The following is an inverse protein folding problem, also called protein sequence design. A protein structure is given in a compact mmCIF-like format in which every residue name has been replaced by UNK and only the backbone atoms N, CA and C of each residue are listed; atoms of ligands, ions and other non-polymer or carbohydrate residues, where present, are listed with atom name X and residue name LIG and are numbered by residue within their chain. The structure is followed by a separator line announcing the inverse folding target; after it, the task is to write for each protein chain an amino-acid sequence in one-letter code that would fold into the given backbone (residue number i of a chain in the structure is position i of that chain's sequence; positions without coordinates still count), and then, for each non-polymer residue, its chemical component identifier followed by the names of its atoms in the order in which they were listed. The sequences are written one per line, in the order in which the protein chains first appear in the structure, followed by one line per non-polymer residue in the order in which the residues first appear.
data_IF_401129751300
#
_entry.id   IF_401129751300
#
_cell.length_a   1.000
_cell.length_b   1.000
_cell.length_c   1.000
_cell.angle_alpha   90.00
_cell.angle_beta   90.00
_cell.angle_gamma   90.00
#
_symmetry.space_group_name_H-M   'P 1'
#
loop_
_entity.id
_entity.type
_entity.pdbx_description
1 polymer ?
#
# COMPACT_ATOMS: atom_id res chain seq x y z
N UNK A 1 7.21 -16.69 -19.45
CA UNK A 1 6.39 -16.47 -18.98
C UNK A 1 6.02 -14.95 -18.19
N UNK A 2 6.94 -14.40 -18.39
CA UNK A 2 6.89 -12.81 -17.83
C UNK A 2 6.40 -11.98 -19.15
N UNK A 3 6.21 -12.22 -19.98
CA UNK A 3 6.01 -10.50 -20.89
C UNK A 3 4.84 -10.38 -20.14
N UNK A 4 5.11 -8.55 -20.25
CA UNK A 4 4.00 -7.93 -20.03
C UNK A 4 3.03 -7.23 -20.91
N UNK A 5 2.12 -7.03 -21.21
CA UNK A 5 1.39 -6.20 -22.42
C UNK A 5 1.52 -5.21 -22.23
N UNK A 6 1.91 -4.50 -23.43
CA UNK A 6 2.04 -3.00 -23.49
C UNK A 6 0.81 -2.26 -23.49
N UNK A 7 0.94 -1.62 -22.46
CA UNK A 7 -0.34 -0.40 -21.56
C UNK A 7 -1.10 -0.03 -23.03
N UNK A 8 -2.64 -0.47 -23.20
CA UNK A 8 -3.30 0.28 -23.75
C UNK A 8 -4.06 1.65 -23.92
N UNK A 9 -3.58 2.44 -24.31
CA UNK A 9 -4.55 3.85 -24.57
C UNK A 9 -6.12 3.69 -24.45
N UNK A 10 -6.29 4.18 -23.42
CA UNK A 10 -8.05 4.28 -23.97
C UNK A 10 -8.68 5.93 -23.87
N UNK A 11 -9.65 6.41 -24.52
CA UNK A 11 -10.05 7.47 -24.26
C UNK A 11 -10.93 7.87 -23.07
N UNK A 12 -10.84 9.35 -22.59
CA UNK A 12 -11.24 9.33 -21.34
C UNK A 12 -12.62 8.99 -20.92
N UNK A 13 -13.53 9.15 -21.82
CA UNK A 13 -14.84 8.75 -21.45
C UNK A 13 -14.88 7.52 -21.30
N UNK A 14 -14.19 6.05 -21.59
CA UNK A 14 -13.82 5.29 -21.41
C UNK A 14 -13.24 5.02 -19.65
N UNK A 15 -12.58 5.61 -19.07
CA UNK A 15 -11.92 5.44 -18.37
C UNK A 15 -12.65 6.30 -17.00
N UNK A 16 -13.24 7.23 -17.40
CA UNK A 16 -14.40 7.64 -16.65
C UNK A 16 -15.52 6.61 -16.11
N UNK A 17 -16.35 6.27 -17.00
CA UNK A 17 -17.35 5.28 -17.10
C UNK A 17 -16.77 4.12 -16.14
N UNK A 18 -15.18 3.46 -16.47
CA UNK A 18 -15.12 2.61 -16.33
C UNK A 18 -14.66 2.46 -14.61
N UNK A 19 -14.53 3.91 -14.25
CA UNK A 19 -13.64 4.05 -12.86
C UNK A 19 -15.43 3.92 -12.18
N UNK A 20 -16.10 4.44 -12.45
CA UNK A 20 -17.40 4.21 -12.28
C UNK A 20 -17.93 3.24 -11.61
N UNK A 21 -17.71 2.31 -12.89
CA UNK A 21 -18.49 0.74 -12.69
C UNK A 21 -17.79 -0.25 -12.16
N UNK A 22 -16.70 0.23 -11.92
CA UNK A 22 -15.87 -0.57 -10.73
C UNK A 22 -16.27 -0.15 -9.40
N UNK A 23 -15.84 1.47 -9.34
CA UNK A 23 -16.84 1.37 -7.91
C UNK A 23 -18.20 1.05 -7.60
N UNK A 24 -18.85 1.54 -8.36
CA UNK A 24 -20.13 0.79 -8.15
C UNK A 24 -20.58 -0.93 -8.09
N UNK A 25 -19.27 -2.00 -9.02
CA UNK A 25 -18.96 -3.14 -8.55
C UNK A 25 -18.48 -3.49 -7.22
N UNK A 26 -17.64 -2.66 -6.52
CA UNK A 26 -17.06 -2.72 -5.48
C UNK A 26 -17.97 -2.30 -4.33
N UNK A 27 -18.99 -1.63 -4.58
CA UNK A 27 -20.05 -1.02 -3.66
C UNK A 27 -20.96 -2.18 -3.34
N UNK A 28 -21.36 -2.75 -4.74
CA UNK A 28 -22.44 -3.95 -4.60
C UNK A 28 -21.55 -4.90 -3.94
N UNK A 29 -20.71 -5.85 -4.15
CA UNK A 29 -20.13 -6.66 -3.75
C UNK A 29 -19.70 -6.37 -1.91
N UNK A 30 -19.41 -5.27 -1.32
CA UNK A 30 -19.13 -4.89 -0.32
C UNK A 30 -20.98 -5.24 0.68
N UNK A 31 -21.67 -4.60 0.15
CA UNK A 31 -23.39 -4.64 0.29
C UNK A 31 -23.09 -6.41 0.83
N UNK A 32 -23.13 -7.53 -0.09
CA UNK A 32 -23.60 -8.62 -0.45
C UNK A 32 -22.65 -9.65 0.22
N UNK A 33 -21.39 -9.32 0.46
CA UNK A 33 -20.62 -10.13 0.89
C UNK A 33 -20.67 -10.63 2.37
N UNK A 34 -20.63 -12.23 2.49
CA UNK A 34 -20.99 -12.74 4.10
C UNK A 34 -19.43 -11.89 5.03
N UNK A 35 -18.83 -11.05 4.62
CA UNK A 35 -17.42 -10.90 4.94
C UNK A 35 -17.65 -10.11 6.67
N UNK A 36 -17.50 -10.25 7.53
CA UNK A 36 -17.08 -9.37 8.80
C UNK A 36 -15.73 -8.24 8.32
N UNK A 37 -16.55 -6.81 9.04
CA UNK A 37 -14.88 -5.63 8.66
C UNK A 37 -14.50 -5.77 10.49
N UNK A 38 -13.34 -5.44 10.10
CA UNK A 38 -12.86 -4.67 11.47
C UNK A 38 -13.40 -3.42 11.25
N UNK A 39 -13.56 -2.95 12.97
CA UNK A 39 -14.21 -1.88 13.25
C UNK A 39 -13.07 -0.89 14.38
N UNK A 40 -13.54 0.33 14.51
CA UNK A 40 -13.01 0.96 16.04
C UNK A 40 -13.37 0.52 16.93
N UNK A 41 -12.36 -0.01 18.20
CA UNK A 41 -12.84 -0.22 19.56
C UNK A 41 -12.13 0.57 20.87
N UNK A 42 -12.72 0.63 21.56
CA UNK A 42 -11.91 0.91 23.20
C UNK A 42 -10.59 0.03 23.51
N UNK A 43 -9.76 0.81 23.51
CA UNK A 43 -8.18 0.74 23.29
C UNK A 43 -8.08 -0.69 24.93
N UNK A 44 -8.77 -1.59 25.18
CA UNK A 44 -8.65 -2.14 26.29
C UNK A 44 -7.71 -3.39 26.17
N UNK A 45 -6.73 -4.07 26.59
CA UNK A 45 -6.27 -5.21 26.54
C UNK A 45 -4.88 -5.47 25.14
N UNK A 46 -4.51 -4.32 24.35
CA UNK A 46 -3.81 -4.77 23.40
C UNK A 46 -2.34 -3.58 23.82
N UNK A 47 -1.53 -4.84 24.70
CA UNK A 47 -0.59 -4.22 25.07
C UNK A 47 1.02 -4.59 24.36
N UNK A 48 0.54 -6.08 23.49
CA UNK A 48 1.77 -6.31 23.22
C UNK A 48 1.98 -5.49 21.53
N UNK A 49 3.30 -4.89 21.39
CA UNK A 49 3.37 -4.26 19.98
C UNK A 49 4.06 -5.61 19.11
N UNK A 50 3.31 -5.77 18.13
CA UNK A 50 4.00 -6.74 17.32
C UNK A 50 5.09 -6.01 16.15
N UNK A 51 4.65 -4.78 15.59
CA UNK A 51 5.60 -4.19 14.56
C UNK A 51 5.40 -2.38 14.49
N UNK A 52 6.14 -1.91 14.46
CA UNK A 52 5.80 -0.34 14.37
C UNK A 52 6.95 -0.68 13.30
N UNK A 53 6.68 1.03 12.15
CA UNK A 53 6.94 1.60 11.06
C UNK A 53 6.54 3.16 11.01
N UNK A 54 7.65 3.49 9.96
CA UNK A 54 7.46 4.94 10.00
C UNK A 54 7.95 5.32 8.63
N UNK A 55 7.61 5.98 8.01
CA UNK A 55 7.72 7.04 6.99
C UNK A 55 7.93 8.67 6.96
N UNK A 56 8.93 8.88 6.34
CA UNK A 56 8.65 10.96 6.19
C UNK A 56 7.39 10.90 5.50
N UNK A 57 6.86 11.98 5.77
CA UNK A 57 5.77 12.90 4.88
C UNK A 57 5.86 13.42 3.86
N UNK A 58 7.17 14.46 4.27
CA UNK A 58 7.75 15.69 3.36
C UNK A 58 8.87 14.86 2.84
N UNK A 59 9.51 14.95 1.30
CA UNK A 59 10.04 15.19 0.90
C UNK A 59 10.17 16.25 -0.64
N UNK A 60 11.49 16.91 -0.09
CA UNK A 60 11.13 17.53 -1.63
C UNK A 60 11.64 17.43 -2.36
N UNK A 61 10.56 17.49 -3.82
CA UNK A 61 10.62 17.15 -4.66
C UNK A 61 11.07 18.03 -5.35
N UNK A 62 11.81 17.89 -6.49
CA UNK A 62 12.30 19.16 -7.24
C UNK A 62 11.20 19.25 -8.48
N UNK A 63 11.19 20.38 -8.79
CA UNK A 63 9.75 20.95 -9.66
C UNK A 63 8.01 20.43 -8.70
N UNK A 64 7.79 20.40 -7.49
CA UNK A 64 6.89 20.35 -7.23
C UNK A 64 6.45 21.35 -6.20
N UNK A 65 5.34 21.49 -6.22
CA UNK A 65 4.88 23.00 -5.71
C UNK A 65 4.26 22.68 -4.27
N UNK A 66 5.15 23.20 -2.91
CA UNK A 66 5.26 22.86 -1.68
C UNK A 66 3.93 22.63 -1.08
N UNK A 67 2.46 23.42 -1.79
CA UNK A 67 1.38 23.39 -1.03
C UNK A 67 0.94 22.16 -1.15
N UNK A 68 1.29 21.10 -1.87
CA UNK A 68 0.70 19.30 -2.58
C UNK A 68 1.03 18.61 -1.55
N UNK A 69 2.44 18.79 -1.08
CA UNK A 69 3.00 18.09 0.37
C UNK A 69 1.74 18.55 1.36
N UNK A 70 1.73 19.71 1.29
CA UNK A 70 1.14 20.35 2.90
C UNK A 70 -0.72 19.59 2.87
N UNK A 71 -0.52 19.38 1.76
CA UNK A 71 -2.19 19.08 1.57
C UNK A 71 -2.50 17.97 1.71
N UNK A 72 -1.08 17.10 1.23
CA UNK A 72 -0.96 15.47 1.67
C UNK A 72 -1.02 15.30 3.02
N UNK A 73 -0.13 16.14 3.93
CA UNK A 73 -0.55 15.98 5.49
C UNK A 73 -1.85 16.06 5.91
N UNK A 74 -2.57 17.26 5.88
CA UNK A 74 -3.99 17.00 5.98
C UNK A 74 -4.52 15.70 5.33
N UNK A 75 -4.61 15.30 4.26
CA UNK A 75 -5.43 14.45 3.57
C UNK A 75 -5.17 12.78 4.12
N UNK A 76 -4.00 12.77 5.01
CA UNK A 76 -3.48 11.71 6.07
C UNK A 76 -3.97 11.92 6.94
N UNK A 77 -4.13 13.08 7.66
CA UNK A 77 -4.54 13.23 8.54
C UNK A 77 -5.92 12.97 8.94
N UNK A 78 -7.03 13.44 7.94
CA UNK A 78 -8.33 12.73 7.62
C UNK A 78 -8.42 11.41 7.16
N UNK A 79 -7.65 10.57 6.71
CA UNK A 79 -7.72 9.19 6.57
C UNK A 79 -7.60 8.51 7.88
N UNK A 80 -6.26 8.64 8.26
CA UNK A 80 -5.54 8.46 9.86
C UNK A 80 -6.88 8.15 10.97
N UNK A 81 -7.89 8.99 11.54
CA UNK A 81 -8.84 9.64 12.05
C UNK A 81 -10.21 8.32 11.87
N UNK A 82 -9.98 7.69 10.43
CA UNK A 82 -10.96 6.53 10.09
C UNK A 82 -9.99 4.73 10.35
N UNK A 83 -8.62 5.28 10.72
CA UNK A 83 -7.61 3.49 10.65
C UNK A 83 -7.14 3.95 11.83
N UNK A 84 -6.98 5.06 12.63
CA UNK A 84 -6.75 4.66 14.25
C UNK A 84 -7.24 4.12 14.85
N UNK A 85 -6.96 2.92 16.00
CA UNK A 85 -7.38 1.74 17.06
C UNK A 85 -8.54 1.33 16.23
N UNK A 86 -8.04 0.81 14.84
CA UNK A 86 -9.30 -0.54 14.51
C UNK A 86 -8.67 -1.24 14.83
N UNK A 87 -9.57 -2.69 15.51
CA UNK A 87 -9.15 -3.79 15.79
C UNK A 87 -9.86 -4.68 14.71
N UNK A 88 -9.15 -5.69 14.65
CA UNK A 88 -8.94 -6.42 13.24
C UNK A 88 -9.19 -7.97 14.28
N UNK A 89 -10.56 -8.39 14.47
CA UNK A 89 -10.46 -9.60 15.58
C UNK A 89 -10.14 -10.74 14.26
N UNK A 90 -10.04 -12.20 15.30
CA UNK A 90 -10.30 -13.79 14.73
C UNK A 90 -11.31 -13.58 13.59
N UNK A 91 -10.92 -13.93 12.05
CA UNK A 91 -11.70 -13.94 11.07
C UNK A 91 -12.34 -12.27 10.18
N UNK A 92 -11.78 -12.06 11.19
CA UNK A 92 -12.10 -9.94 10.38
C UNK A 92 -11.41 -9.89 9.24
N UNK A 93 -12.31 -9.19 8.30
CA UNK A 93 -11.71 -8.06 7.41
C UNK A 93 -11.13 -6.94 7.73
N UNK A 94 -9.56 -6.65 7.14
CA UNK A 94 -9.41 -4.90 7.17
C UNK A 94 -9.80 -4.51 5.97
N UNK A 95 -10.35 -3.59 5.25
CA UNK A 95 -10.33 -2.63 4.20
C UNK A 95 -10.16 -1.90 4.36
N UNK A 96 -8.85 -0.86 3.64
CA UNK A 96 -8.75 0.36 4.04
C UNK A 96 -9.79 1.50 2.95
N UNK A 97 -10.58 1.25 2.01
CA UNK A 97 -11.58 2.07 1.41
C UNK A 97 -12.86 1.73 2.12
N UNK A 98 -12.93 0.78 2.43
CA UNK A 98 -14.14 0.73 3.43
C UNK A 98 -14.54 1.55 4.68
N UNK A 99 -13.03 1.21 5.27
CA UNK A 99 -12.79 1.96 6.67
C UNK A 99 -12.93 3.33 6.22
N UNK A 100 -12.20 4.42 5.34
CA UNK A 100 -12.09 5.53 5.03
C UNK A 100 -12.54 6.48 4.06
N UNK A 101 -13.80 5.03 3.00
CA UNK A 101 -14.47 5.61 2.34
C UNK A 101 -14.04 6.73 0.88
N UNK A 102 -15.14 7.40 0.24
CA UNK A 102 -14.56 7.90 -0.80
C UNK A 102 -13.89 9.45 -0.69
N UNK A 103 -12.25 9.65 -0.72
CA UNK A 103 -12.11 10.61 -0.87
C UNK A 103 -12.66 11.93 -1.59
N UNK A 104 -13.06 12.79 -0.76
CA UNK A 104 -14.05 14.29 -1.46
C UNK A 104 -13.42 15.56 -0.66
N UNK A 105 -13.80 16.29 -1.79
CA UNK A 105 -13.30 17.88 -1.54
C UNK A 105 -14.47 18.13 0.15
N UNK A 106 -15.65 17.64 -0.17
CA UNK A 106 -16.51 17.58 1.23
C UNK A 106 -16.33 17.03 2.50
N UNK A 107 -15.82 16.23 2.39
CA UNK A 107 -15.10 15.78 3.52
C UNK A 107 -13.29 16.46 4.03
N UNK A 108 -13.09 17.22 3.51
CA UNK A 108 -11.99 17.88 3.69
C UNK A 108 -10.86 17.63 2.90
N UNK A 109 -10.81 16.33 2.42
CA UNK A 109 -9.94 16.02 0.92
C UNK A 109 -9.55 17.46 0.44
N UNK A 110 -7.83 17.63 0.02
CA UNK A 110 -7.65 18.79 -0.35
C UNK A 110 -6.65 17.80 -1.62
N UNK A 111 -6.29 18.72 -2.93
CA UNK A 111 -5.82 18.15 -4.12
C UNK A 111 -4.26 17.72 -3.51
N UNK A 112 -3.44 16.37 -4.23
CA UNK A 112 -2.39 16.30 -3.88
C UNK A 112 -2.12 15.17 -4.85
N UNK A 113 -0.49 15.38 -4.79
CA UNK A 113 0.55 14.27 -5.63
C UNK A 113 -0.44 13.04 -5.97
N UNK A 114 -1.12 12.71 -7.30
CA UNK A 114 -1.08 11.20 -7.21
C UNK A 114 -0.17 10.71 -8.59
N UNK A 115 -0.36 9.24 -8.83
CA UNK A 115 0.59 8.68 -9.81
C UNK A 115 -0.66 8.28 -10.70
N UNK A 116 -0.71 8.69 -12.07
CA UNK A 116 -1.59 8.23 -13.12
C UNK A 116 -0.65 7.37 -14.48
N UNK A 117 -1.01 6.09 -14.72
CA UNK A 117 -0.26 5.73 -15.71
C UNK A 117 1.44 6.14 -16.13
N UNK A 118 1.53 6.38 -15.04
CA UNK A 118 3.21 6.59 -15.09
C UNK A 118 3.59 8.35 -15.38
N UNK A 119 2.51 8.79 -15.01
CA UNK A 119 3.15 10.16 -15.11
C UNK A 119 2.40 11.05 -13.79
N UNK A 120 3.27 12.11 -12.87
CA UNK A 120 2.65 12.60 -12.04
C UNK A 120 1.63 13.63 -12.29
N UNK A 121 0.61 13.46 -11.55
CA UNK A 121 -0.71 14.43 -11.60
C UNK A 121 -1.09 14.92 -10.37
N UNK A 122 -2.60 15.55 -10.09
CA UNK A 122 -3.19 16.22 -9.10
C UNK A 122 -4.61 15.57 -9.27
N UNK A 123 -5.05 15.00 -7.86
CA UNK A 123 -6.50 14.53 -7.66
C UNK A 123 -6.42 14.66 -6.01
N UNK A 124 -8.04 14.77 -5.89
CA UNK A 124 -8.50 15.00 -4.67
C UNK A 124 -8.07 14.04 -3.76
N UNK A 125 -7.45 14.09 -2.29
CA UNK A 125 -6.86 13.08 -1.29
C UNK A 125 -5.44 12.46 -2.17
N UNK A 126 -4.99 13.53 -2.98
CA UNK A 126 -3.64 12.87 -3.38
C UNK A 126 -2.26 12.82 -2.13
N UNK A 127 -1.38 11.67 -2.50
CA UNK A 127 -0.69 11.12 -1.05
C UNK A 127 -1.00 10.18 -0.13
N UNK A 128 -2.56 9.54 -0.18
CA UNK A 128 -3.09 8.17 0.72
C UNK A 128 -2.45 6.94 0.50
N UNK A 129 -1.48 7.02 -0.92
CA UNK A 129 -1.20 5.44 -1.55
C UNK A 129 0.47 5.56 -0.29
N UNK A 130 0.85 6.71 0.37
CA UNK A 130 2.15 6.55 1.49
C UNK A 130 1.23 5.68 2.31
N UNK A 131 0.00 6.04 3.03
CA UNK A 131 -0.39 5.26 4.16
C UNK A 131 -0.68 3.79 3.83
N UNK A 132 -1.45 3.30 2.47
CA UNK A 132 -1.11 1.88 2.26
C UNK A 132 0.26 1.53 2.45
N UNK A 133 1.30 2.18 1.95
CA UNK A 133 3.41 1.80 2.11
C UNK A 133 3.21 1.04 3.23
N UNK A 134 2.77 2.04 4.26
CA UNK A 134 3.01 1.73 5.32
C UNK A 134 2.36 1.04 5.93
N UNK A 135 0.98 0.87 5.95
CA UNK A 135 0.26 -0.42 6.62
C UNK A 135 0.48 -1.83 5.81
N UNK A 136 0.71 -1.33 4.48
CA UNK A 136 0.59 -2.90 3.95
C UNK A 136 2.39 -3.49 4.75
N UNK A 137 3.11 -2.38 5.23
CA UNK A 137 4.81 -3.06 5.48
C UNK A 137 4.49 -3.32 6.63
N UNK A 138 3.65 -3.15 7.52
CA UNK A 138 3.29 -3.44 9.06
C UNK A 138 2.92 -4.52 8.95
N UNK A 139 1.34 -4.74 7.78
CA UNK A 139 1.09 -6.13 7.96
C UNK A 139 1.49 -7.13 7.33
N UNK A 140 3.03 -6.75 6.51
CA UNK A 140 3.60 -8.22 6.10
C UNK A 140 4.28 -8.21 7.14
N UNK A 141 4.62 -7.81 8.00
CA UNK A 141 6.05 -7.83 9.47
C UNK A 141 4.93 -8.78 10.29
N UNK A 142 3.85 -9.05 10.32
CA UNK A 142 2.63 -9.88 11.23
C UNK A 142 2.08 -10.87 10.96
N UNK A 143 1.25 -11.52 11.59
CA UNK A 143 1.02 -12.78 11.56
C UNK A 143 -0.53 -12.73 10.77
N UNK A 144 -1.11 -11.81 9.99
CA UNK A 144 -1.82 -11.52 9.15
C UNK A 144 -2.08 -11.81 7.86
N UNK A 145 -2.79 -12.09 7.25
CA UNK A 145 -2.75 -12.62 5.64
C UNK A 145 -3.01 -11.39 4.73
N UNK A 146 -2.31 -11.11 3.87
CA UNK A 146 -3.08 -9.91 2.89
C UNK A 146 -3.42 -10.70 1.95
N UNK A 147 -4.78 -9.97 1.61
CA UNK A 147 -6.15 -10.70 1.04
C UNK A 147 -6.14 -10.04 -0.46
N UNK A 148 -5.67 -8.67 -0.71
CA UNK A 148 -6.00 -7.56 -1.39
C UNK A 148 -4.73 -7.05 -1.62
N UNK A 149 -3.89 -6.75 -2.17
CA UNK A 149 -3.09 -5.80 -2.34
C UNK A 149 -2.41 -4.94 -3.95
N UNK A 150 -2.60 -4.30 -4.30
CA UNK A 150 -2.22 -3.86 -5.70
C UNK A 150 -0.95 -2.74 -5.72
N UNK A 151 -0.09 -2.80 -7.21
CA UNK A 151 1.19 -2.17 -6.95
C UNK A 151 0.98 -1.34 -8.38
N UNK A 152 1.85 0.08 -8.39
CA UNK A 152 2.07 0.38 -9.43
C UNK A 152 2.30 -0.56 -10.59
N UNK A 153 1.54 -0.41 -11.80
CA UNK A 153 2.65 -1.11 -12.85
C UNK A 153 3.38 -0.33 -13.61
N UNK A 154 3.86 0.79 -13.39
CA UNK A 154 4.74 1.51 -13.60
C UNK A 154 5.99 1.77 -12.52
N UNK A 155 7.53 1.26 -12.98
CA UNK A 155 8.60 1.56 -12.25
C UNK A 155 8.71 2.72 -12.53
N UNK A 156 8.43 4.16 -11.85
CA UNK A 156 8.71 5.71 -12.52
C UNK A 156 10.40 5.75 -11.54
N UNK A 157 10.70 5.39 -10.77
CA UNK A 157 12.19 5.83 -10.15
C UNK A 157 12.80 4.96 -9.99
N UNK A 158 13.80 5.05 -10.39
CA UNK A 158 15.72 4.30 -10.90
C UNK A 158 16.45 3.97 -9.18
N UNK A 159 16.48 2.66 -8.70
CA UNK A 159 17.47 2.40 -7.54
C UNK A 159 17.91 3.50 -6.70
N UNK A 160 17.84 4.59 -6.64
CA UNK A 160 18.72 5.50 -6.13
C UNK A 160 18.53 5.40 -4.20
N UNK A 161 19.07 4.67 -3.03
CA UNK A 161 19.11 4.75 -1.68
C UNK A 161 18.15 4.16 -1.01
N UNK A 162 17.26 3.16 -2.63
CA UNK A 162 15.63 2.34 -1.48
C UNK A 162 16.20 1.58 -0.21
N UNK A 163 15.37 2.16 0.58
CA UNK A 163 15.22 1.61 2.18
C UNK A 163 14.35 0.57 2.89
N UNK A 164 13.80 0.10 1.43
CA UNK A 164 12.39 -0.86 1.35
C UNK A 164 12.51 -1.82 0.54
N UNK A 165 12.09 -2.70 0.18
CA UNK A 165 12.29 -3.48 -1.29
C UNK A 165 11.24 -3.27 -2.26
N UNK A 166 11.78 -3.22 -3.62
CA UNK A 166 10.96 -3.02 -4.67
C UNK A 166 9.11 -3.62 -4.71
N UNK A 167 8.26 -2.54 -5.53
CA UNK A 167 7.16 -3.48 -4.63
C UNK A 167 7.00 -3.70 -3.69
N UNK A 168 7.67 -3.21 -2.50
CA UNK A 168 6.92 -3.32 -1.13
C UNK A 168 5.89 -2.39 -0.82
N UNK A 169 5.45 -1.35 -1.95
CA UNK A 169 4.12 -0.54 -1.06
C UNK A 169 2.54 -0.83 -1.67
N UNK A 170 1.80 -0.19 -1.70
CA UNK A 170 0.30 -0.66 -1.96
C UNK A 170 0.19 0.78 -2.59
N UNK A 171 -0.43 0.05 -3.95
CA UNK A 171 -1.04 1.18 -5.19
C UNK A 171 -2.59 1.43 -4.40
N UNK A 172 -3.14 2.12 -4.19
CA UNK A 172 -4.80 2.24 -3.79
C UNK A 172 -5.67 3.66 -5.30
N UNK A 173 -6.25 3.30 -5.44
CA UNK A 173 -7.42 3.56 -5.62
C UNK A 173 -8.77 3.36 -5.44
N UNK A 174 -9.67 4.64 -5.06
CA UNK A 174 -10.57 4.92 -4.54
C UNK A 174 -11.79 3.50 -5.41
N UNK A 175 -12.99 2.60 -5.17
CA UNK A 175 -12.75 1.84 -4.03
C UNK A 175 -12.19 0.50 -4.29
N UNK A 176 -11.72 -0.03 -5.56
CA UNK A 176 -11.41 -1.14 -6.20
C UNK A 176 -10.12 -1.42 -6.24
N UNK A 177 -9.42 -0.10 -6.34
CA UNK A 177 -7.74 -1.23 -5.54
C UNK A 177 -7.01 -0.52 -4.73
N UNK A 178 -7.52 -1.82 -3.57
CA UNK A 178 -7.52 -1.54 -2.11
C UNK A 178 -6.40 -2.58 -1.76
N UNK A 179 -6.39 -2.01 -0.46
CA UNK A 179 -5.08 -2.62 0.77
C UNK A 179 -6.15 -3.76 1.76
N UNK A 180 -6.58 -4.80 1.82
CA UNK A 180 -6.81 -5.55 2.55
C UNK A 180 -6.58 -6.94 2.89
N UNK A 181 -6.09 -7.18 4.72
CA UNK A 181 -6.09 -8.03 4.99
C UNK A 181 -7.28 -8.84 5.61
N UNK A 182 -6.80 -10.49 6.38
CA UNK A 182 -7.53 -11.02 7.03
C UNK A 182 -6.91 -11.73 8.37
N UNK A 183 -7.42 -11.55 8.98
CA UNK A 183 -7.01 -12.16 10.72
C UNK A 183 -7.41 -13.71 10.63
N UNK A 184 -6.88 -14.34 10.32
CA UNK A 184 -6.54 -15.74 10.17
C UNK A 184 -6.00 -16.71 11.40
N UNK A 185 -6.06 -15.86 12.73
CA UNK A 185 -5.12 -15.68 13.45
C UNK A 185 -6.46 -16.06 14.92
N UNK A 186 -6.10 -16.56 16.18
CA UNK A 186 -6.65 -16.85 17.48
C UNK A 186 -6.80 -15.51 17.99
N UNK A 187 -5.61 -14.59 17.92
CA UNK A 187 -5.22 -13.00 18.37
C UNK A 187 -6.34 -11.99 17.63
N UNK A 188 -6.88 -10.94 18.84
CA UNK A 188 -6.91 -9.83 18.13
C UNK A 188 -5.96 -8.67 17.67
N UNK A 189 -5.75 -7.97 16.40
CA UNK A 189 -4.72 -6.78 16.54
C UNK A 189 -5.57 -5.33 16.52
N UNK A 190 -4.96 -4.28 16.90
CA UNK A 190 -5.49 -3.34 16.96
C UNK A 190 -3.60 -2.41 16.01
N UNK A 191 -4.54 -1.53 14.90
CA UNK A 191 -3.63 -0.45 14.00
C UNK A 191 -3.43 0.75 14.77
N UNK A 192 -2.50 1.01 15.17
CA UNK A 192 -2.56 2.61 15.41
C UNK A 192 -1.50 3.39 14.52
N UNK A 193 -2.10 4.44 14.55
CA UNK A 193 -1.52 5.59 13.80
C UNK A 193 -1.52 7.04 13.82
N UNK A 194 -0.45 7.11 13.59
CA UNK A 194 -0.22 9.20 14.06
C UNK A 194 0.59 9.60 13.14
N UNK A 195 0.47 11.16 12.82
CA UNK A 195 1.28 12.18 12.35
C UNK A 195 2.04 12.48 13.62
N UNK A 196 3.67 12.51 13.43
CA UNK A 196 4.21 13.64 14.07
C UNK A 196 5.46 14.84 13.25
N UNK A 197 5.82 16.01 13.71
CA UNK A 197 5.96 17.18 12.60
C UNK A 197 6.77 16.51 11.34
N UNK A 198 7.00 15.44 11.38
CA UNK A 198 7.98 14.91 9.73
C UNK A 198 7.66 13.52 9.44
N UNK A 199 7.09 12.62 10.38
CA UNK A 199 7.01 11.43 10.14
C UNK A 199 5.61 11.00 10.17
N UNK A 200 5.14 9.97 9.37
CA UNK A 200 3.80 8.99 9.56
C UNK A 200 4.14 8.11 10.09
N UNK A 201 3.76 7.77 11.29
CA UNK A 201 3.88 6.72 11.92
C UNK A 201 2.76 5.54 11.97
N UNK A 202 3.05 4.49 12.26
CA UNK A 202 1.97 3.22 12.50
C UNK A 202 2.36 2.27 13.26
N UNK A 203 1.79 1.20 14.17
CA UNK A 203 1.93 0.29 14.82
C UNK A 203 1.21 -0.45 14.90
N UNK A 204 1.25 -2.34 14.88
CA UNK A 204 0.29 -2.77 15.16
C UNK A 204 0.39 -3.85 16.42
N UNK A 205 -0.43 -4.02 17.17
CA UNK A 205 -0.54 -4.53 18.92
C UNK A 205 -1.45 -5.56 18.69
N UNK A 206 -1.15 -6.47 19.66
CA UNK A 206 -1.57 -7.87 19.51
C UNK A 206 -2.35 -7.89 21.50
N UNK A 207 -3.29 -8.55 21.41
CA UNK A 207 -4.12 -8.56 23.10
C UNK A 207 -3.38 -9.75 23.53
N UNK A 208 -2.13 -10.68 22.83
CA UNK A 208 -1.08 -11.45 23.23
C UNK A 208 0.02 -11.56 22.62
N UNK A 209 1.13 -11.83 23.60
CA UNK A 209 2.91 -12.12 22.80
C UNK A 209 2.88 -12.92 22.02
N UNK A 210 2.73 -12.30 20.63
CA UNK A 210 3.36 -12.46 19.08
C UNK A 210 4.88 -13.93 19.90
N UNK A 211 4.74 -14.81 19.12
CA UNK A 211 5.91 -15.98 19.59
C UNK A 211 7.32 -15.68 18.06
N UNK A 212 6.77 -15.56 17.49
CA UNK A 212 6.95 -15.35 15.86
C UNK A 212 7.97 -14.01 15.38
N UNK A 213 8.41 -14.41 14.66
CA UNK A 213 9.17 -13.52 13.97
C UNK A 213 9.03 -13.37 12.62
N UNK A 214 9.14 -11.88 11.70
CA UNK A 214 8.44 -11.91 10.38
C UNK A 214 9.36 -11.10 9.98
N UNK A 215 10.32 -11.56 8.60
CA UNK A 215 11.13 -10.82 8.19
C UNK A 215 10.68 -10.82 6.51
N UNK A 216 10.23 -9.97 6.14
CA UNK A 216 10.25 -9.87 4.43
C UNK A 216 11.07 -8.87 3.94
N UNK A 217 11.64 -9.99 2.86
CA UNK A 217 12.36 -10.38 1.87
C UNK A 217 12.21 -9.70 0.37
N UNK A 218 12.97 -9.73 -0.50
CA UNK A 218 13.25 -9.71 -1.98
C UNK A 218 13.76 -10.65 -2.33
N UNK A 219 13.24 -11.40 -3.02
CA UNK A 219 13.45 -12.75 -4.08
C UNK A 219 13.48 -12.61 -5.38
N UNK A 220 13.88 -13.24 -6.13
CA UNK A 220 13.90 -13.84 -7.68
C UNK A 220 13.98 -12.21 -8.37
N UNK A 221 14.45 -11.20 -7.84
CA UNK A 221 14.67 -10.06 -8.65
C UNK A 221 15.38 -10.16 -10.36
N UNK A 222 14.58 -9.59 -11.17
CA UNK A 222 14.84 -9.94 -12.64
C UNK A 222 14.52 -8.63 -13.43
N UNK A 223 15.49 -7.77 -14.22
CA UNK A 223 15.04 -7.16 -15.16
C UNK A 223 15.09 -8.11 -16.90
N UNK A 224 13.81 -7.69 -17.66
CA UNK A 224 13.82 -8.23 -18.90
C UNK A 224 13.38 -7.05 -19.95
N UNK A 225 13.81 -7.70 -21.26
CA UNK A 225 13.30 -6.29 -22.19
C UNK A 225 12.59 -6.86 -22.66
N UNK A 226 11.15 -6.38 -23.04
CA UNK A 226 10.28 -7.14 -23.61
C UNK A 226 10.16 -7.09 -25.02
N UNK A 227 9.21 -7.37 -25.81
CA UNK A 227 9.32 -7.49 -27.52
C UNK A 227 8.72 -6.29 -27.89
N UNK A 228 7.68 -5.17 -27.46
CA UNK A 228 7.45 -3.83 -27.50
C UNK A 228 8.45 -2.64 -27.36
N UNK A 229 9.63 -3.50 -27.07
CA UNK A 229 11.38 -2.45 -26.99
C UNK A 229 11.21 -1.40 -25.23
N UNK A 230 10.66 -2.13 -24.65
CA UNK A 230 10.83 -1.25 -22.89
C UNK A 230 11.29 -2.53 -21.97
N UNK A 231 11.94 -2.30 -20.72
CA UNK A 231 12.10 -3.04 -20.07
C UNK A 231 10.94 -3.19 -19.00
N UNK A 232 11.48 -4.75 -17.96
CA UNK A 232 9.97 -4.80 -17.14
C UNK A 232 11.24 -5.23 -15.90
N UNK A 233 10.54 -5.19 -14.64
CA UNK A 233 11.04 -5.45 -13.62
C UNK A 233 10.24 -6.49 -12.59
N UNK A 234 10.51 -7.20 -12.40
CA UNK A 234 10.25 -8.65 -11.89
C UNK A 234 10.60 -9.12 -10.45
N UNK A 235 10.40 -9.21 -9.36
CA UNK A 235 10.52 -9.88 -7.79
C UNK A 235 9.02 -10.22 -7.09
N UNK A 236 9.50 -11.27 -6.15
CA UNK A 236 8.69 -11.47 -5.17
C UNK A 236 8.83 -10.72 -4.51
N UNK A 237 8.01 -10.16 -3.07
CA UNK A 237 7.94 -10.04 -1.94
C UNK A 237 7.61 -11.37 -0.46
N UNK A 238 8.66 -11.91 0.09
CA UNK A 238 8.64 -13.36 0.11
C UNK A 238 8.65 -13.02 2.09
N UNK A 239 7.60 -13.39 2.85
CA UNK A 239 7.58 -13.03 4.61
C UNK A 239 8.61 -14.60 4.93
N UNK A 240 9.29 -14.48 5.55
CA UNK A 240 9.92 -15.21 6.37
C UNK A 240 9.49 -15.24 7.87
N UNK A 241 8.92 -16.21 8.37
CA UNK A 241 8.88 -16.68 9.89
C UNK A 241 9.52 -17.34 10.28
N UNK A 242 10.00 -17.16 11.69
CA UNK A 242 10.81 -17.86 12.38
C UNK A 242 10.11 -18.44 13.65
N UNK A 243 9.83 -19.60 14.02
CA UNK A 243 8.77 -19.66 15.68
C UNK A 243 10.16 -20.45 16.72
N UNK A 244 11.33 -19.84 16.00
CA UNK A 244 12.59 -20.23 17.01
C UNK A 244 12.95 -22.03 17.02
N UNK A 245 12.34 -22.73 16.50
CA UNK A 245 12.65 -23.76 15.56
C UNK A 245 12.65 -23.85 14.42
N UNK A 246 11.71 -23.94 13.70
CA UNK A 246 12.19 -23.59 12.79
C UNK A 246 11.71 -22.04 11.79
N UNK A 247 12.41 -22.23 10.19
CA UNK A 247 11.83 -21.21 9.09
C UNK A 247 11.24 -21.29 8.35
N UNK A 248 9.87 -20.71 7.89
CA UNK A 248 9.45 -20.96 6.69
C UNK A 248 8.96 -19.62 5.95
N UNK A 249 9.20 -20.20 4.75
CA UNK A 249 9.11 -18.93 3.76
C UNK A 249 8.04 -18.91 2.92
N UNK A 250 6.87 -17.49 3.09
CA UNK A 250 6.17 -17.72 2.15
C UNK A 250 5.97 -16.77 1.01
N UNK A 251 5.36 -16.77 0.11
CA UNK A 251 5.94 -15.71 -1.09
C UNK A 251 4.34 -14.41 -0.29
N UNK A 252 4.56 -13.60 -0.47
CA UNK A 252 3.07 -12.60 0.19
C UNK A 252 2.41 -12.09 -0.99
N UNK A 253 3.67 -11.34 -2.44
CA UNK A 253 3.44 -11.03 -3.27
C UNK A 253 4.75 -11.08 -4.60
N UNK A 254 4.39 -11.42 -5.64
CA UNK A 254 4.75 -11.50 -6.87
C UNK A 254 4.48 -9.98 -7.85
N UNK A 255 5.56 -9.39 -8.22
CA UNK A 255 5.54 -8.03 -8.64
C UNK A 255 5.58 -8.39 -10.22
N UNK A 256 5.25 -7.29 -10.95
CA UNK A 256 5.86 -7.11 -12.42
C UNK A 256 5.23 -5.30 -13.10
N UNK A 257 6.47 -4.92 -13.14
CA UNK A 257 6.70 -3.20 -13.42
C UNK A 257 6.91 -3.39 -14.49
N UNK A 258 6.29 -2.34 -15.99
CA UNK A 258 7.00 -1.61 -16.75
C UNK A 258 8.32 -0.34 -16.26
N UNK A 259 8.99 -0.70 -16.70
CA UNK A 259 10.13 0.72 -16.83
C UNK A 259 10.02 1.54 -17.13
N UNK A 260 10.04 2.97 -16.75
CA UNK A 260 10.07 3.89 -17.26
C UNK A 260 11.94 4.59 -17.33
N UNK A 261 12.30 4.07 -17.34
CA UNK A 261 13.79 4.43 -17.33
C UNK A 261 14.42 3.64 -17.87
N UNK A 262 15.91 3.13 -18.65
CA UNK A 262 16.86 2.64 -18.80
C UNK A 262 17.54 1.97 -18.06
N UNK A 263 17.41 0.39 -17.75
CA UNK A 263 18.27 -0.05 -16.49
C UNK A 263 19.69 0.06 -16.96
N UNK A 264 20.13 0.18 -17.72
CA UNK A 264 21.63 0.74 -18.28
C UNK A 264 21.83 1.98 -17.89
N UNK A 265 22.40 2.26 -16.29
CA UNK A 265 22.23 3.63 -16.37
C UNK A 265 23.86 4.02 -16.72
N UNK A 266 23.78 5.40 -17.35
CA UNK A 266 25.14 5.31 -18.96
C UNK A 266 25.91 5.61 -17.20
N UNK A 267 26.60 5.93 -16.62
CA UNK A 267 28.63 6.00 -15.94
C UNK A 267 28.08 7.61 -16.50
N UNK A 268 27.69 8.72 -15.72
CA UNK A 268 27.70 10.05 -15.79
C UNK A 268 29.24 9.83 -15.16
N UNK A 269 30.15 10.02 -16.00
CA UNK A 269 31.51 10.20 -15.32
C UNK A 269 31.35 11.79 -14.62
N UNK A 270 31.90 11.80 -13.34
CA UNK A 270 32.07 12.97 -12.51
C UNK A 270 32.96 13.93 -13.14
#
# INVERSE_FOLDING_TARGET
MNEIEKPKDRGHLRQVLGKEYFILKRRYHWLFTDRTYAKTTTNEGHEHSVFYHKSLVLRPLKDVDMYLQENKRTNLSIAIKHLHEIEIKPNEHFSLWKLVGRPTKRKGYLEGLVLKSGAIDRDIGGGLCQLGNLLFWIFAHSPLTITERYRHGFDVFPDVNRKVPFGAGATLSYNYIDLQVKNETKHSFVIKLWLDKTHLNGELFSNTKIKESYKVVERNHQIKQQSWGGYSRHNQIVKITNTGETETASIIVENHAIMMYNPFLQNKEE
#
